data_IF_065346419125
#
_entry.id   IF_065346419125
#
_cell.length_a   1.000
_cell.length_b   1.000
_cell.length_c   1.000
_cell.angle_alpha   90.00
_cell.angle_beta   90.00
_cell.angle_gamma   90.00
#
_symmetry.space_group_name_H-M   'P 1'
#
loop_
_entity.id
_entity.type
_entity.pdbx_description
1 polymer ?
#
# COMPACT_ATOMS: atom_id res chain seq x y z
N UNK A 1 23.20 12.01 -11.53
CA UNK A 1 23.84 10.96 -11.64
C UNK A 1 21.89 9.46 -11.38
N UNK A 2 21.92 8.66 -12.34
CA UNK A 2 20.60 7.90 -12.30
C UNK A 2 20.57 7.18 -10.83
N UNK A 3 20.01 7.50 -10.17
CA UNK A 3 20.33 6.79 -9.03
C UNK A 3 19.44 5.14 -8.87
N UNK A 4 19.83 4.50 -9.15
CA UNK A 4 19.30 2.52 -9.58
C UNK A 4 18.97 2.22 -8.22
N UNK A 5 19.45 2.46 -7.41
CA UNK A 5 19.14 2.30 -6.04
C UNK A 5 17.45 2.54 -5.45
N UNK A 6 17.58 3.88 -5.82
CA UNK A 6 16.62 4.58 -5.38
C UNK A 6 15.25 3.97 -5.97
N UNK A 7 14.99 3.97 -7.58
CA UNK A 7 14.15 2.59 -8.25
C UNK A 7 14.19 1.99 -7.64
N UNK A 8 14.84 1.09 -7.42
CA UNK A 8 14.38 -0.62 -6.79
C UNK A 8 13.93 -0.25 -5.24
N UNK A 9 14.17 0.93 -4.88
CA UNK A 9 13.64 1.16 -3.44
C UNK A 9 12.14 1.53 -3.68
N UNK A 10 12.05 1.81 -4.52
CA UNK A 10 10.43 2.60 -4.41
C UNK A 10 9.74 2.19 -5.19
N UNK A 11 9.88 0.90 -6.15
CA UNK A 11 9.23 -0.15 -6.50
C UNK A 11 8.62 -1.22 -5.54
N UNK A 12 10.22 -1.71 -4.36
CA UNK A 12 9.56 -2.65 -3.41
C UNK A 12 8.76 -1.38 -2.49
N UNK A 13 8.84 -0.42 -2.93
CA UNK A 13 7.74 0.18 -1.51
C UNK A 13 6.39 0.09 -2.07
N UNK A 14 6.37 0.24 -3.18
CA UNK A 14 5.08 0.24 -4.02
C UNK A 14 4.04 -1.16 -3.80
N UNK A 15 4.77 -1.73 -3.77
CA UNK A 15 4.86 -4.05 -3.91
C UNK A 15 4.47 -3.62 -2.22
N UNK A 16 5.17 -3.37 -1.31
CA UNK A 16 4.65 -3.20 0.14
C UNK A 16 3.70 -2.39 0.24
N UNK A 17 3.33 -0.84 -0.37
CA UNK A 17 2.13 -0.80 0.27
C UNK A 17 0.62 -1.33 -0.15
N UNK A 18 0.36 -2.32 -1.25
CA UNK A 18 -0.32 -3.15 -1.53
C UNK A 18 -0.88 -4.34 -0.61
N UNK A 19 1.19 -5.15 -0.39
CA UNK A 19 0.46 -6.00 0.48
C UNK A 19 0.40 -5.55 1.92
N UNK A 20 0.59 -4.55 2.62
CA UNK A 20 0.23 -3.87 3.79
C UNK A 20 -1.73 -3.90 3.86
N UNK A 21 -1.75 -3.18 2.80
CA UNK A 21 -3.59 -3.04 2.28
C UNK A 21 -4.14 -4.87 2.61
N UNK A 22 -3.55 -5.63 2.20
CA UNK A 22 -4.30 -6.94 1.87
C UNK A 22 -4.21 -7.65 3.18
N UNK A 23 -2.54 -7.56 3.81
CA UNK A 23 -3.00 -7.81 4.99
C UNK A 23 -3.97 -7.38 5.96
N UNK A 24 -4.53 -6.40 5.82
CA UNK A 24 -5.79 -6.25 6.50
C UNK A 24 -6.87 -6.12 6.01
N UNK A 25 -6.92 -6.03 4.51
CA UNK A 25 -8.67 -5.75 4.19
C UNK A 25 -9.08 -7.32 3.82
N UNK A 26 -7.93 -8.28 3.87
CA UNK A 26 -8.51 -9.39 3.53
C UNK A 26 -8.69 -10.14 4.62
N UNK A 27 -8.04 -10.41 5.43
CA UNK A 27 -8.92 -11.33 6.68
C UNK A 27 -10.76 -10.84 7.16
N UNK A 28 -10.58 -9.42 6.45
CA UNK A 28 -11.86 -8.92 6.86
C UNK A 28 -12.71 -9.40 5.85
N UNK A 29 -12.55 -9.11 4.69
CA UNK A 29 -13.55 -9.70 3.66
C UNK A 29 -13.51 -11.26 3.51
N UNK A 30 -12.81 -12.11 4.16
CA UNK A 30 -12.98 -13.46 4.24
C UNK A 30 -13.92 -13.67 5.80
N UNK A 31 -13.59 -12.71 6.99
CA UNK A 31 -14.68 -13.06 8.02
C UNK A 31 -16.35 -12.10 7.85
N UNK A 32 -16.42 -11.35 6.34
CA UNK A 32 -17.63 -11.03 5.85
C UNK A 32 -18.06 -12.36 4.76
N UNK A 33 -17.49 -13.28 4.75
CA UNK A 33 -18.04 -14.43 4.05
C UNK A 33 -17.73 -13.62 2.64
N UNK A 34 -17.14 -12.68 2.21
CA UNK A 34 -17.06 -12.07 0.60
C UNK A 34 -15.84 -13.20 -0.11
N UNK A 35 -14.96 -13.44 0.69
CA UNK A 35 -14.45 -14.20 0.03
C UNK A 35 -14.02 -15.73 0.73
N UNK A 36 -13.87 -16.46 0.13
CA UNK A 36 -14.00 -18.17 0.48
C UNK A 36 -12.50 -19.32 -0.19
N UNK A 37 -12.01 -19.75 0.21
CA UNK A 37 -10.54 -20.44 0.23
C UNK A 37 -10.63 -21.53 0.60
N UNK A 38 -10.99 -22.47 -0.87
CA UNK A 38 -10.74 -23.82 -1.11
C UNK A 38 -9.64 -24.48 0.43
N UNK A 39 -8.66 -23.99 -0.34
CA UNK A 39 -7.46 -24.60 0.62
C UNK A 39 -6.78 -23.51 1.41
N UNK A 40 -7.90 -22.63 2.38
CA UNK A 40 -7.36 -21.82 3.49
C UNK A 40 -6.39 -21.39 3.81
N UNK A 41 -5.44 -20.13 4.15
CA UNK A 41 -4.42 -20.23 4.54
C UNK A 41 -4.22 -20.13 6.43
N UNK A 42 -2.88 -19.86 7.17
CA UNK A 42 -2.83 -19.63 8.30
C UNK A 42 -2.94 -18.26 8.77
N UNK A 43 -3.12 -17.31 8.00
CA UNK A 43 -3.47 -15.95 8.29
C UNK A 43 -4.54 -15.25 7.89
N UNK A 44 -5.68 -16.03 9.20
CA UNK A 44 -7.23 -15.60 8.96
C UNK A 44 -7.60 -16.38 8.04
N UNK A 45 -7.82 -17.33 7.32
CA UNK A 45 -8.23 -17.88 5.89
C UNK A 45 -7.54 -17.76 4.95
N UNK A 46 -6.50 -16.50 5.11
CA UNK A 46 -6.00 -16.44 3.54
C UNK A 46 -4.81 -16.96 3.44
N UNK A 47 -4.31 -17.75 2.25
CA UNK A 47 -3.45 -18.58 1.83
C UNK A 47 -1.97 -17.19 1.71
N UNK A 48 -1.18 -17.87 2.21
CA UNK A 48 0.13 -17.05 1.88
C UNK A 48 0.29 -16.46 0.01
N UNK A 49 0.12 -17.46 -0.72
CA UNK A 49 0.28 -17.10 -1.85
C UNK A 49 -0.71 -16.06 -2.50
N UNK A 50 -1.72 -15.19 -1.68
CA UNK A 50 -2.29 -14.42 -2.06
C UNK A 50 -1.63 -13.17 -1.88
N UNK A 51 -0.94 -12.95 -0.65
CA UNK A 51 0.06 -11.78 0.19
C UNK A 51 1.33 -11.69 -1.01
N UNK A 52 1.66 -12.90 -1.10
CA UNK A 52 3.12 -13.29 -2.53
C UNK A 52 2.54 -12.39 -3.80
N UNK A 53 1.46 -12.81 -4.10
CA UNK A 53 0.90 -12.51 -5.23
C UNK A 53 0.64 -11.22 -5.71
N UNK A 54 0.04 -10.66 -4.89
CA UNK A 54 -0.13 -9.13 -4.67
C UNK A 54 1.06 -7.73 -4.78
N UNK A 55 1.99 -8.55 -3.57
CA UNK A 55 3.20 -8.23 -3.57
C UNK A 55 3.81 -8.17 -4.99
N UNK A 56 4.06 -9.03 -5.74
CA UNK A 56 4.69 -9.13 -6.59
C UNK A 56 4.06 -8.86 -7.87
N UNK A 57 2.70 -8.80 -8.35
CA UNK A 57 1.87 -8.20 -9.31
C UNK A 57 2.12 -6.24 -9.16
N UNK A 58 2.13 -5.97 -7.72
CA UNK A 58 2.61 -4.64 -7.65
C UNK A 58 3.69 -4.01 -8.35
N UNK A 59 4.85 -5.44 -7.37
CA UNK A 59 6.14 -5.11 -8.15
C UNK A 59 6.49 -4.79 -9.27
N UNK A 60 5.71 -5.75 -10.04
CA UNK A 60 5.74 -6.03 -11.77
C UNK A 60 5.53 -4.70 -12.38
N UNK A 61 4.26 -4.47 -11.84
CA UNK A 61 3.53 -3.09 -12.51
C UNK A 61 3.68 -2.21 -12.58
N UNK A 62 4.29 -1.60 -11.19
CA UNK A 62 5.20 -0.19 -10.96
C UNK A 62 6.31 -0.12 -11.53
N UNK A 63 6.99 -1.35 -11.77
CA UNK A 63 8.57 -1.61 -11.53
C UNK A 63 8.62 -1.63 -13.72
N UNK A 64 7.26 -1.80 -14.20
CA UNK A 64 7.62 -1.77 -15.35
C UNK A 64 7.81 -0.13 -15.81
N UNK A 65 6.43 0.42 -15.18
CA UNK A 65 6.07 2.32 -15.52
C UNK A 65 6.95 2.76 -14.65
N UNK A 66 7.69 2.71 -13.56
CA UNK A 66 9.02 3.53 -13.04
C UNK A 66 10.28 3.21 -13.47
N UNK A 67 10.25 2.02 -14.20
CA UNK A 67 12.09 1.62 -15.25
C UNK A 67 11.67 2.65 -16.61
N UNK A 68 10.11 2.11 -17.18
CA UNK A 68 10.42 3.19 -18.31
C UNK A 68 10.49 4.91 -18.08
N UNK A 69 10.11 5.51 -17.18
CA UNK A 69 10.05 6.67 -16.58
C UNK A 69 11.49 6.92 -16.21
N UNK A 70 12.56 6.14 -15.77
CA UNK A 70 13.89 6.02 -15.74
C UNK A 70 14.46 5.77 -16.92
N UNK A 71 14.34 5.32 -17.48
CA UNK A 71 14.72 4.76 -18.89
C UNK A 71 14.81 6.09 -20.28
N UNK A 72 13.34 6.43 -19.73
CA UNK A 72 12.95 7.13 -20.90
C UNK A 72 12.44 8.39 -20.28
N UNK A 73 12.77 9.50 -19.55
CA UNK A 73 12.30 10.31 -19.06
C UNK A 73 11.83 10.77 -20.31
N UNK A 74 10.28 11.46 -19.90
CA UNK A 74 9.41 12.24 -20.18
C UNK A 74 9.53 14.07 -20.18
N UNK A 75 9.92 15.00 -21.19
CA UNK A 75 9.40 15.75 -20.58
C UNK A 75 8.63 16.83 -19.29
N UNK A 76 9.43 16.93 -18.20
CA UNK A 76 8.75 17.48 -17.07
C UNK A 76 7.26 18.29 -16.88
N UNK A 77 6.34 17.93 -16.64
CA UNK A 77 4.89 18.36 -16.88
C UNK A 77 5.31 19.42 -15.42
N UNK A 78 5.02 20.72 -15.52
CA UNK A 78 5.02 21.94 -14.77
C UNK A 78 3.38 20.90 -14.07
N UNK A 79 3.10 20.36 -12.80
CA UNK A 79 1.69 20.63 -12.18
C UNK A 79 2.10 21.15 -10.80
N UNK A 80 1.45 21.64 -10.11
CA UNK A 80 1.02 21.96 -8.48
C UNK A 80 1.82 20.63 -7.69
N UNK A 81 2.92 20.65 -7.11
CA UNK A 81 3.60 19.17 -5.91
C UNK A 81 2.32 19.33 -5.35
N UNK A 82 1.11 19.91 -5.21
CA UNK A 82 0.13 19.56 -4.17
C UNK A 82 -0.50 18.39 -4.22
N UNK A 83 -1.29 17.69 -5.58
CA UNK A 83 -1.35 16.68 -5.87
C UNK A 83 -1.06 15.69 -5.36
N UNK A 84 0.35 15.54 -4.90
CA UNK A 84 0.80 13.97 -4.07
C UNK A 84 0.09 14.29 -2.98
N UNK A 85 -0.63 14.59 -1.98
CA UNK A 85 -1.30 14.62 -0.95
C UNK A 85 -2.51 13.70 -1.41
N UNK A 86 -3.43 13.25 -2.60
CA UNK A 86 -4.28 12.95 -2.67
C UNK A 86 -4.02 11.43 -2.51
N UNK A 87 -2.74 10.81 -2.74
CA UNK A 87 -2.97 9.49 -2.40
C UNK A 87 -2.40 9.23 -0.92
N UNK A 88 -1.83 10.41 -0.36
CA UNK A 88 -1.43 9.81 0.65
C UNK A 88 -3.16 10.21 1.88
N UNK A 89 -3.82 10.79 1.86
CA UNK A 89 -5.15 11.27 2.01
C UNK A 89 -5.84 9.73 1.55
N UNK A 90 -5.64 9.09 0.42
CA UNK A 90 -6.51 8.19 0.31
C UNK A 90 -6.01 7.03 0.89
N UNK A 91 -4.94 7.06 0.54
CA UNK A 91 -4.53 5.61 2.24
C UNK A 91 -4.49 5.55 2.90
N UNK A 92 -4.80 6.94 3.73
CA UNK A 92 -5.20 7.23 5.05
C UNK A 92 -6.68 6.31 5.65
N UNK A 93 -7.55 7.22 4.28
CA UNK A 93 -8.76 6.66 4.67
C UNK A 93 -8.82 5.49 4.22
N UNK A 94 -8.47 4.55 3.67
CA UNK A 94 -8.69 3.47 3.63
C UNK A 94 -8.24 2.72 4.70
N UNK A 95 -7.01 3.00 5.45
CA UNK A 95 -6.57 2.59 6.69
C UNK A 95 -8.02 2.75 8.10
N UNK A 96 -8.55 4.24 7.85
CA UNK A 96 -9.45 4.40 8.68
C UNK A 96 -10.61 3.47 8.72
N UNK A 97 -11.30 3.28 7.55
CA UNK A 97 -12.35 2.16 6.97
C UNK A 97 -12.04 0.75 7.42
N UNK A 98 -10.74 0.63 7.08
CA UNK A 98 -10.30 -1.01 7.38
C UNK A 98 -10.69 -1.05 8.83
N UNK A 99 -9.77 -0.28 10.19
CA UNK A 99 -10.23 0.01 11.23
C UNK A 99 -11.55 0.01 11.90
N UNK A 100 -12.65 0.46 11.14
CA UNK A 100 -13.65 0.74 11.51
C UNK A 100 -14.25 -0.57 10.77
N UNK A 101 -14.10 -0.92 10.34
CA UNK A 101 -14.78 -2.59 9.72
C UNK A 101 -13.94 -3.29 10.98
N UNK A 102 -12.76 -3.89 11.27
CA UNK A 102 -12.23 -4.37 12.35
C UNK A 102 -12.97 -3.94 13.68
N UNK A 103 -12.59 -2.83 13.94
CA UNK A 103 -13.71 -2.50 15.45
C UNK A 103 -15.14 -3.10 15.50
N UNK A 104 -16.07 -2.89 14.61
CA UNK A 104 -16.63 -3.29 13.89
C UNK A 104 -16.86 -4.98 14.04
N UNK A 105 -16.84 -5.80 13.68
CA UNK A 105 -16.19 -7.47 13.71
C UNK A 105 -15.54 -7.70 14.94
N UNK A 106 -14.91 -6.91 16.15
CA UNK A 106 -14.29 -7.02 16.84
C UNK A 106 -13.32 -7.84 16.75
N UNK A 107 -12.56 -7.56 15.46
CA UNK A 107 -11.28 -8.27 15.37
C UNK A 107 -10.11 -7.54 15.50
N UNK A 108 -9.82 -6.95 16.86
CA UNK A 108 -8.74 -6.37 17.72
C UNK A 108 -7.69 -6.44 17.35
N UNK A 109 -6.91 -7.88 17.27
CA UNK A 109 -5.49 -8.15 16.81
C UNK A 109 -5.34 -8.01 15.33
N UNK A 110 -6.41 -7.96 14.73
CA UNK A 110 -6.09 -7.23 13.16
C UNK A 110 -5.77 -6.11 13.11
N UNK A 111 -6.61 -5.34 13.68
CA UNK A 111 -7.58 -3.51 13.73
C UNK A 111 -5.77 -3.13 14.27
N UNK A 112 -5.17 -3.39 15.27
CA UNK A 112 -3.76 -3.40 16.05
C UNK A 112 -2.80 -3.20 14.93
N UNK A 113 -2.87 -4.66 14.30
CA UNK A 113 -1.88 -5.06 13.63
C UNK A 113 -1.95 -4.37 11.95
N UNK A 114 -2.90 -4.49 11.47
CA UNK A 114 -3.05 -3.74 9.88
C UNK A 114 -3.09 -1.76 10.20
N UNK A 115 -3.31 -1.18 11.93
CA UNK A 115 -2.75 0.12 11.97
C UNK A 115 -1.59 0.53 12.18
N UNK A 116 -0.76 -0.60 12.82
CA UNK A 116 0.48 -0.33 13.15
C UNK A 116 1.57 -0.30 11.59
N UNK A 117 1.21 -1.17 10.54
CA UNK A 117 1.74 -0.83 9.72
C UNK A 117 1.01 0.47 8.50
N UNK A 118 -0.06 0.76 8.46
CA UNK A 118 -0.64 1.76 7.79
C UNK A 118 -0.26 2.93 8.26
N UNK A 119 -0.85 3.39 9.49
CA UNK A 119 -0.87 4.75 10.44
C UNK A 119 0.67 5.26 9.88
N UNK A 120 1.62 4.86 10.49
CA UNK A 120 3.20 5.44 9.96
C UNK A 120 3.39 5.51 8.79
N UNK A 121 3.07 4.59 7.94
CA UNK A 121 3.16 5.02 6.69
C UNK A 121 2.70 6.10 5.96
N UNK A 122 1.58 6.42 6.93
CA UNK A 122 0.57 7.83 6.54
C UNK A 122 1.29 9.03 6.75
N UNK A 123 1.75 8.86 8.39
CA UNK A 123 2.25 9.67 8.77
C UNK A 123 2.90 10.60 8.70
N UNK A 124 3.88 9.44 8.32
CA UNK A 124 5.71 9.77 7.65
C UNK A 124 5.75 10.03 6.03
N UNK A 125 4.90 10.24 5.37
CA UNK A 125 4.52 10.42 3.99
C UNK A 125 3.78 11.80 4.24
N UNK A 126 2.76 12.26 5.02
CA UNK A 126 2.25 13.60 5.18
C UNK A 126 3.48 14.38 5.44
N UNK A 127 4.48 14.21 6.67
CA UNK A 127 5.54 14.65 7.08
C UNK A 127 6.11 15.18 5.90
N UNK A 128 6.59 13.94 4.76
CA UNK A 128 7.38 14.46 3.57
C UNK A 128 6.52 15.57 2.59
N UNK A 129 5.48 15.00 2.79
CA UNK A 129 4.80 16.18 1.53
C UNK A 129 5.24 17.08 2.15
N UNK A 130 4.71 17.75 3.43
CA UNK A 130 4.61 19.22 3.97
C UNK A 130 6.41 19.57 4.27
N UNK A 131 7.66 18.80 4.22
CA UNK A 131 8.91 19.09 4.04
C UNK A 131 9.04 19.58 2.59
N UNK A 132 8.46 18.49 1.51
CA UNK A 132 8.95 18.90 0.23
C UNK A 132 7.85 19.38 -0.82
N UNK A 133 6.94 19.79 -0.27
CA UNK A 133 5.77 20.59 -1.61
C UNK A 133 6.33 21.44 -2.26
N UNK A 134 6.97 22.92 -1.13
CA UNK A 134 7.76 24.12 -1.41
C UNK A 134 9.06 24.39 -2.10
N UNK A 135 9.74 22.71 -2.19
CA UNK A 135 10.90 22.25 -3.12
C UNK A 135 10.39 21.91 -4.46
#
# INVERSE_FOLDING_TARGET
MKNGWLLLLTILLDGWFVLVIDLFMDPLEVWKGAWTWVNGGPYFGVPIGNFVGWFTVAVLSSGIFRSLEYFFPKKELKFDKSIFIIPVILYGLVALSLLGMALQFQMYELGILGSLLMVPTVLFNLFLFNKYRSR
#
